data_IF_736483664776
#
_entry.id   IF_736483664776
#
_cell.length_a   1.000
_cell.length_b   1.000
_cell.length_c   1.000
_cell.angle_alpha   90.00
_cell.angle_beta   90.00
_cell.angle_gamma   90.00
#
_symmetry.space_group_name_H-M   'P 1'
#
loop_
_entity.id
_entity.type
_entity.pdbx_description
1 polymer ?
#
# COMPACT_ATOMS: atom_id res chain seq x y z
N UNK A 1 7.20 -25.97 18.59
CA UNK A 1 5.93 -25.59 17.38
C UNK A 1 6.80 -23.63 16.84
N UNK A 2 6.93 -23.77 15.62
CA UNK A 2 7.35 -22.30 15.16
C UNK A 2 6.45 -21.73 14.91
N UNK A 3 5.93 -20.46 15.57
CA UNK A 3 5.18 -19.93 16.14
C UNK A 3 5.55 -19.22 14.38
N UNK A 4 4.00 -19.48 13.51
CA UNK A 4 4.22 -18.85 11.78
C UNK A 4 3.84 -16.95 12.04
N UNK A 5 4.61 -16.40 11.14
CA UNK A 5 4.35 -14.69 11.33
C UNK A 5 3.16 -14.69 11.11
N UNK A 6 2.19 -13.76 11.40
CA UNK A 6 1.09 -13.08 10.97
C UNK A 6 1.07 -11.61 10.76
N UNK A 7 0.75 -11.91 9.00
CA UNK A 7 0.62 -10.10 8.17
C UNK A 7 -0.75 -9.74 8.59
N UNK A 8 -1.35 -8.82 9.36
CA UNK A 8 -2.47 -7.91 9.42
C UNK A 8 -2.52 -7.28 8.39
N UNK A 9 -3.45 -7.17 7.19
CA UNK A 9 -2.99 -5.99 6.11
C UNK A 9 -4.20 -5.88 5.57
N UNK A 10 -4.37 -4.69 4.99
CA UNK A 10 -5.55 -4.24 3.64
C UNK A 10 -4.81 -4.46 2.24
N UNK A 11 -5.87 -5.06 1.43
CA UNK A 11 -5.08 -5.14 -0.34
C UNK A 11 -4.79 -3.64 -0.94
N UNK A 12 -6.33 -2.72 -0.76
CA UNK A 12 -6.02 -1.26 -1.02
C UNK A 12 -4.93 -0.80 -0.75
N UNK A 13 -4.34 -0.90 0.74
CA UNK A 13 -3.32 0.37 1.19
C UNK A 13 -2.15 -0.37 0.52
N UNK A 14 -1.41 0.98 0.40
CA UNK A 14 -0.06 1.12 -0.29
C UNK A 14 1.14 0.44 0.46
N UNK A 15 0.80 0.54 1.70
CA UNK A 15 2.31 0.57 2.62
C UNK A 15 2.20 -1.02 3.07
N UNK A 16 1.18 -1.64 2.49
CA UNK A 16 0.63 -3.08 3.08
C UNK A 16 1.47 -3.94 1.77
N UNK A 17 0.89 -3.80 0.62
CA UNK A 17 1.14 -4.02 -0.40
C UNK A 17 2.62 -3.80 -0.54
N UNK A 18 3.49 -3.04 0.02
CA UNK A 18 5.00 -3.06 -0.77
C UNK A 18 6.01 -4.03 0.16
N UNK A 19 4.93 -4.05 1.76
CA UNK A 19 5.44 -5.12 3.09
C UNK A 19 5.37 -6.69 2.20
N UNK A 20 3.89 -6.66 2.11
CA UNK A 20 3.24 -8.37 1.18
C UNK A 20 4.18 -8.15 -0.40
N UNK A 21 4.69 -7.65 -0.83
CA UNK A 21 5.50 -7.74 -2.03
C UNK A 21 6.67 -8.25 -1.57
N UNK A 22 7.28 -7.63 -0.53
CA UNK A 22 8.71 -7.78 0.12
C UNK A 22 8.71 -8.94 0.47
N UNK A 23 7.80 -9.59 0.83
CA UNK A 23 7.57 -10.88 1.49
C UNK A 23 7.37 -12.58 0.32
N UNK A 24 6.84 -11.91 -0.29
CA UNK A 24 6.60 -12.47 -1.48
C UNK A 24 7.79 -13.08 -2.20
N UNK A 25 8.65 -11.64 -2.82
CA UNK A 25 9.63 -11.77 -3.25
C UNK A 25 11.57 -12.67 -2.91
N UNK A 26 10.64 -12.78 -1.49
CA UNK A 26 11.69 -13.53 -0.73
C UNK A 26 11.35 -14.79 -0.21
N UNK A 27 10.32 -15.40 -0.49
CA UNK A 27 9.63 -16.57 -0.09
C UNK A 27 9.38 -16.65 1.40
N UNK A 28 8.67 -15.18 1.88
CA UNK A 28 8.96 -15.51 3.68
C UNK A 28 7.77 -16.47 3.77
N UNK A 29 7.67 -16.79 4.46
CA UNK A 29 6.60 -17.65 5.14
C UNK A 29 5.72 -16.63 6.04
N UNK A 30 4.29 -16.63 6.19
CA UNK A 30 3.69 -15.72 6.59
C UNK A 30 1.75 -16.37 6.48
N UNK A 31 1.22 -16.27 7.50
CA UNK A 31 -0.22 -16.11 7.58
C UNK A 31 -1.06 -14.73 7.44
N UNK A 32 -1.54 -14.97 6.44
CA UNK A 32 -2.21 -13.90 6.06
C UNK A 32 -3.44 -13.35 6.55
N UNK A 33 -3.63 -11.79 7.33
CA UNK A 33 -5.00 -11.76 7.67
C UNK A 33 -5.89 -10.56 7.01
N UNK A 34 -6.58 -10.27 6.73
CA UNK A 34 -7.39 -9.36 6.04
C UNK A 34 -7.84 -8.47 7.25
N UNK A 35 -7.13 -7.14 7.33
CA UNK A 35 -8.42 -6.13 8.92
C UNK A 35 -9.26 -5.32 7.56
N UNK A 36 -10.40 -5.66 7.64
CA UNK A 36 -11.73 -4.58 7.19
C UNK A 36 -11.63 -3.48 7.70
N UNK A 37 -10.81 -2.49 6.95
CA UNK A 37 -11.13 -0.92 7.02
C UNK A 37 -12.15 -0.54 7.11
N UNK A 38 -13.16 -0.67 5.88
CA UNK A 38 -14.17 0.02 5.74
C UNK A 38 -15.41 -0.57 6.55
N UNK A 39 -15.67 -1.59 7.19
CA UNK A 39 -16.04 -2.39 8.62
C UNK A 39 -15.53 -1.40 9.58
N UNK A 40 -14.53 -0.87 10.30
CA UNK A 40 -13.66 -0.02 10.56
C UNK A 40 -12.80 -1.12 11.72
N UNK A 41 -12.67 -2.24 11.93
CA UNK A 41 -12.22 -3.43 12.79
C UNK A 41 -10.48 -2.52 12.79
N UNK A 42 -9.86 -1.72 12.15
CA UNK A 42 -9.14 -0.77 12.70
C UNK A 42 -9.23 -0.07 14.16
N UNK A 43 -10.05 0.30 13.65
CA UNK A 43 -10.76 1.65 14.87
C UNK A 43 -11.25 0.98 16.46
N UNK A 44 -11.91 -0.01 16.49
CA UNK A 44 -11.74 -0.86 17.29
C UNK A 44 -11.32 -0.25 18.45
N UNK A 45 -11.33 -0.46 20.01
CA UNK A 45 -10.58 -0.38 21.26
C UNK A 45 -9.62 -1.88 21.25
N UNK A 46 -10.07 -3.12 21.13
CA UNK A 46 -9.86 -4.19 21.47
C UNK A 46 -8.56 -4.04 19.89
N UNK A 47 -8.55 -3.76 18.75
CA UNK A 47 -7.69 -4.01 17.59
C UNK A 47 -6.61 -2.98 18.31
N UNK A 48 -6.65 -1.14 18.62
CA UNK A 48 -5.92 -0.49 18.79
C UNK A 48 -4.80 -0.60 20.33
N UNK A 49 -5.86 -1.50 21.12
CA UNK A 49 -4.91 -2.02 22.47
C UNK A 49 -4.13 -2.99 21.92
N UNK A 50 -4.50 -3.90 21.40
CA UNK A 50 -3.57 -5.17 20.97
C UNK A 50 -2.90 -5.77 20.00
N UNK A 51 -3.11 -4.62 19.10
CA UNK A 51 -2.05 -4.74 18.04
C UNK A 51 -1.57 -3.04 17.86
N UNK A 52 -2.52 -2.24 17.77
CA UNK A 52 -1.61 -0.93 16.70
C UNK A 52 -2.28 0.50 17.60
N UNK A 53 -1.59 0.96 18.36
CA UNK A 53 -2.80 2.21 19.28
C UNK A 53 -3.21 3.36 18.13
N UNK A 54 -2.37 3.13 16.83
CA UNK A 54 -2.77 4.35 15.97
C UNK A 54 -4.31 4.01 14.79
N UNK A 55 -4.49 2.59 15.16
CA UNK A 55 -5.05 2.43 13.66
C UNK A 55 -4.75 1.48 12.69
N UNK A 56 -3.48 1.81 12.08
CA UNK A 56 -3.17 1.78 10.96
C UNK A 56 -2.64 0.23 10.67
N UNK A 57 -2.77 -0.24 9.40
CA UNK A 57 -1.95 -1.53 8.64
C UNK A 57 -0.82 -0.61 7.83
N UNK A 58 0.26 -1.72 7.79
CA UNK A 58 0.21 -3.13 8.19
C UNK A 58 0.72 -3.68 9.58
N UNK A 59 0.16 -4.55 10.17
CA UNK A 59 0.95 -5.00 11.16
C UNK A 59 1.41 -6.44 10.85
N UNK A 60 2.48 -7.12 11.50
CA UNK A 60 3.18 -8.27 11.93
C UNK A 60 3.46 -8.63 13.11
N UNK A 61 2.59 -10.00 13.47
CA UNK A 61 2.92 -10.46 14.58
C UNK A 61 3.45 -11.76 14.65
N UNK A 62 4.85 -11.77 15.29
CA UNK A 62 5.38 -12.94 15.30
C UNK A 62 5.65 -13.26 17.01
N UNK A 63 5.00 -13.99 17.16
CA UNK A 63 4.85 -14.56 18.87
C UNK A 63 4.05 -13.63 19.76
N UNK A 64 4.98 -13.22 20.47
CA UNK A 64 4.57 -11.81 21.65
C UNK A 64 4.91 -10.90 20.81
N UNK A 65 6.01 -10.70 19.88
CA UNK A 65 6.55 -9.27 19.37
C UNK A 65 5.40 -9.01 18.29
N UNK A 66 5.19 -7.54 18.11
CA UNK A 66 3.98 -6.75 17.60
C UNK A 66 4.83 -5.65 16.93
N UNK A 67 4.90 -5.26 15.44
CA UNK A 67 5.47 -4.31 15.00
C UNK A 67 4.56 -3.71 13.99
N UNK A 68 4.50 -2.45 13.83
CA UNK A 68 3.84 -1.91 12.44
C UNK A 68 5.01 -0.91 12.26
N UNK A 69 4.16 0.21 11.39
CA UNK A 69 4.99 0.61 10.10
C UNK A 69 5.84 0.05 8.88
N UNK A 70 5.40 0.07 8.01
CA UNK A 70 5.89 -0.79 7.01
C UNK A 70 7.36 -1.15 6.74
N UNK A 71 7.99 0.72 6.73
CA UNK A 71 9.95 0.21 6.97
C UNK A 71 9.76 -0.47 8.30
N UNK A 72 9.66 -0.24 9.46
CA UNK A 72 10.15 -1.20 10.38
C UNK A 72 9.70 -2.30 10.67
N UNK A 73 8.67 -3.08 9.68
CA UNK A 73 8.12 -4.28 9.37
C UNK A 73 9.44 -5.12 8.25
N UNK A 74 9.38 -4.27 7.59
CA UNK A 74 10.58 -4.50 6.46
C UNK A 74 11.86 -4.74 6.99
N UNK A 75 12.46 -3.40 7.50
CA UNK A 75 13.47 -3.80 8.48
C UNK A 75 13.93 -5.33 9.34
N UNK A 76 12.65 -5.59 10.03
CA UNK A 76 12.91 -6.54 10.87
C UNK A 76 12.95 -7.37 10.40
N UNK A 77 11.99 -7.91 8.80
CA UNK A 77 11.76 -9.12 8.21
C UNK A 77 13.60 -9.12 7.64
N UNK A 78 14.20 -8.28 7.60
CA UNK A 78 15.46 -7.92 6.58
C UNK A 78 16.47 -9.14 7.96
N UNK A 79 16.24 -8.32 8.82
CA UNK A 79 17.31 -8.97 9.92
C UNK A 79 16.93 -10.08 10.16
N UNK A 80 15.76 -10.53 10.10
CA UNK A 80 15.02 -12.22 10.65
C UNK A 80 15.15 -13.31 9.67
N UNK A 81 15.40 -12.95 8.66
CA UNK A 81 15.50 -13.44 7.47
C UNK A 81 16.45 -13.17 6.87
N UNK A 82 17.79 -12.43 7.10
CA UNK A 82 18.87 -12.02 6.62
C UNK A 82 18.99 -11.92 4.61
N UNK A 83 17.93 -11.21 4.65
CA UNK A 83 17.62 -10.94 3.20
C UNK A 83 18.93 -10.12 2.08
N UNK A 84 18.31 -10.87 0.99
CA UNK A 84 19.75 -10.01 -0.13
C UNK A 84 19.79 -8.48 0.18
N UNK A 85 21.23 -8.35 -0.08
CA UNK A 85 21.76 -7.06 0.27
C UNK A 85 21.28 -5.77 -0.34
N UNK A 86 20.27 -6.05 -2.05
CA UNK A 86 19.73 -5.03 -1.91
C UNK A 86 18.52 -4.58 -1.86
N UNK A 87 17.73 -5.28 -1.21
CA UNK A 87 16.76 -5.04 -0.20
C UNK A 87 16.55 -3.68 0.91
N UNK A 88 18.21 -3.77 1.62
CA UNK A 88 18.28 -2.87 2.54
C UNK A 88 19.99 -1.74 2.78
N UNK A 89 20.95 -2.69 1.35
CA UNK A 89 22.05 -2.67 1.47
C UNK A 89 23.16 -3.15 2.25
N UNK A 90 23.66 -3.18 1.63
CA UNK A 90 25.31 -3.81 2.21
C UNK A 90 26.44 -3.07 3.17
N UNK A 91 26.51 -1.87 2.16
CA UNK A 91 27.53 -0.87 2.59
C UNK A 91 26.72 0.37 3.79
N UNK A 92 27.53 0.95 4.30
CA UNK A 92 26.78 1.83 5.39
C UNK A 92 26.21 3.31 4.22
N UNK A 93 27.14 3.24 2.83
CA UNK A 93 26.53 4.14 1.99
C UNK A 93 24.71 3.46 1.50
N UNK A 94 24.41 2.98 1.23
CA UNK A 94 23.25 2.07 0.29
C UNK A 94 22.63 2.10 1.81
N UNK A 95 22.88 1.65 2.75
CA UNK A 95 21.79 1.28 3.86
C UNK A 95 21.10 3.16 4.08
N UNK A 96 22.15 3.84 4.07
CA UNK A 96 22.05 5.15 4.48
C UNK A 96 21.36 6.00 2.87
N UNK A 97 21.29 5.73 2.08
CA UNK A 97 20.37 5.97 1.10
C UNK A 97 19.19 5.42 1.49
N UNK A 98 19.15 4.60 1.23
CA UNK A 98 17.59 3.60 1.77
C UNK A 98 16.93 3.76 2.76
N UNK A 99 17.44 4.46 3.51
CA UNK A 99 17.14 5.03 4.82
C UNK A 99 16.60 6.57 4.38
N UNK A 100 17.42 7.25 3.83
CA UNK A 100 17.12 8.84 3.33
C UNK A 100 15.92 8.79 2.25
N UNK A 101 15.72 7.72 1.32
CA UNK A 101 14.37 7.39 0.98
C UNK A 101 13.08 6.92 1.59
N UNK A 102 13.32 6.74 2.65
CA UNK A 102 12.27 5.82 3.51
C UNK A 102 11.48 6.83 4.77
N UNK A 103 12.47 7.42 4.65
CA UNK A 103 12.32 8.68 5.23
C UNK A 103 11.31 9.97 4.99
N UNK A 104 11.85 10.41 3.96
CA UNK A 104 11.52 11.31 2.84
C UNK A 104 9.95 10.74 2.51
N UNK A 105 10.01 9.23 2.42
CA UNK A 105 8.64 8.87 1.33
C UNK A 105 7.36 9.06 2.90
N UNK A 106 7.90 8.76 3.71
CA UNK A 106 6.79 8.94 4.88
C UNK A 106 6.40 10.25 5.47
N UNK A 107 7.23 11.17 4.95
CA UNK A 107 7.38 12.70 5.65
C UNK A 107 6.71 13.89 4.30
N UNK A 108 6.74 12.97 3.31
CA UNK A 108 6.61 13.88 2.02
C UNK A 108 5.54 13.26 0.85
N UNK A 109 5.98 12.13 0.34
CA UNK A 109 5.35 11.65 -0.56
C UNK A 109 4.28 11.10 -0.44
N UNK A 110 4.28 10.40 0.70
CA UNK A 110 3.22 9.50 1.32
C UNK A 110 1.79 10.99 1.96
N UNK A 111 2.40 11.55 2.17
CA UNK A 111 1.25 13.03 1.82
C UNK A 111 0.85 13.16 0.45
N UNK A 112 1.25 12.75 -0.78
CA UNK A 112 0.52 12.71 -1.88
C UNK A 112 -0.54 11.76 -1.69
N UNK A 113 -0.31 10.55 -1.22
CA UNK A 113 -1.67 9.84 -1.28
C UNK A 113 -3.07 10.25 -1.30
N UNK A 114 -2.95 11.95 -0.28
CA UNK A 114 -4.22 12.40 -0.37
C UNK A 114 -4.86 12.60 -1.32
N UNK A 115 -4.35 12.86 -2.50
CA UNK A 115 -4.82 13.02 -4.05
C UNK A 115 -6.11 11.75 -4.17
N UNK A 116 -5.35 10.33 -4.16
CA UNK A 116 -5.88 8.87 -4.33
C UNK A 116 -6.91 9.17 -3.17
N UNK A 117 -6.37 8.90 -2.18
CA UNK A 117 -7.47 8.78 -0.70
C UNK A 117 -8.99 9.80 -1.07
N UNK A 118 -9.16 10.94 -1.03
CA UNK A 118 -9.42 11.83 -0.61
C UNK A 118 -10.53 12.31 -2.40
N UNK A 119 -10.07 11.89 -3.51
CA UNK A 119 -10.86 11.92 -4.63
C UNK A 119 -11.79 10.40 -4.65
N UNK A 120 -11.64 9.40 -3.98
CA UNK A 120 -11.71 8.08 -3.90
C UNK A 120 -12.29 7.51 -2.98
N UNK A 121 -12.37 7.72 -1.96
CA UNK A 121 -12.76 6.59 -0.57
C UNK A 121 -13.34 7.89 0.36
N UNK A 122 -13.07 9.05 1.04
CA UNK A 122 -12.94 9.78 1.69
C UNK A 122 -15.15 10.23 2.07
N UNK A 123 -15.39 10.11 0.52
CA UNK A 123 -16.82 10.73 0.59
C UNK A 123 -17.53 9.24 1.44
N UNK A 124 -17.03 7.72 0.63
CA UNK A 124 -17.57 6.78 1.20
C UNK A 124 -17.15 6.63 3.26
N UNK A 125 -16.66 6.70 3.61
CA UNK A 125 -15.70 6.79 5.04
C UNK A 125 -16.10 7.81 5.77
N UNK A 126 -16.02 9.11 5.30
CA UNK A 126 -16.50 10.34 6.29
C UNK A 126 -17.47 10.94 5.58
N UNK A 127 -18.27 10.53 4.71
CA UNK A 127 -19.80 11.20 4.36
C UNK A 127 -19.19 12.53 3.33
N UNK A 128 -20.38 12.74 2.41
CA UNK A 128 -20.33 14.15 1.44
C UNK A 128 -20.26 15.21 2.36
N UNK A 129 -18.84 15.57 1.57
CA UNK A 129 -18.65 16.97 1.90
C UNK A 129 -17.58 17.76 0.92
N UNK A 130 -16.81 18.85 0.75
CA UNK A 130 -15.94 19.20 -0.38
C UNK A 130 -14.85 18.62 0.36
N UNK A 131 -13.75 18.12 -0.52
CA UNK A 131 -12.35 17.69 -0.34
C UNK A 131 -11.84 18.27 -1.41
N UNK A 132 -12.19 18.92 -1.94
CA UNK A 132 -11.33 20.06 -3.18
C UNK A 132 -9.68 20.56 -2.85
N UNK A 133 -9.95 21.07 -1.54
CA UNK A 133 -8.39 21.07 -1.07
C UNK A 133 -7.94 20.32 -0.45
N UNK A 134 -8.44 19.38 -0.02
CA UNK A 134 -7.11 18.09 0.71
C UNK A 134 -6.84 17.72 -0.85
N UNK A 135 -7.41 17.40 -2.06
CA UNK A 135 -7.53 16.91 -3.16
C UNK A 135 -5.99 17.65 -4.02
N UNK A 136 -6.62 18.97 -4.12
CA UNK A 136 -5.32 19.54 -4.62
C UNK A 136 -4.27 20.10 -3.89
N UNK A 137 -4.16 20.05 -2.72
CA UNK A 137 -2.64 19.70 -1.94
C UNK A 137 -2.30 18.27 -1.87
N UNK A 138 -2.99 17.40 -2.07
CA UNK A 138 -2.27 15.73 -2.62
C UNK A 138 -1.56 15.92 -3.99
N UNK A 139 -2.21 16.87 -4.90
CA UNK A 139 -1.79 16.77 -6.10
C UNK A 139 -0.30 17.41 -6.51
N UNK A 140 0.07 18.70 -5.68
CA UNK A 140 1.02 19.14 -5.82
C UNK A 140 2.03 18.62 -4.76
N UNK A 141 1.76 18.23 -3.71
CA UNK A 141 2.64 17.14 -3.14
C UNK A 141 3.27 15.77 -4.06
N UNK A 142 2.28 15.22 -5.17
CA UNK A 142 2.78 13.95 -6.12
C UNK A 142 3.17 14.97 -6.91
N UNK A 143 3.51 16.13 -7.75
CA UNK A 143 4.01 16.98 -8.57
C UNK A 143 5.34 17.03 -8.33
N UNK A 144 5.69 17.90 -7.00
CA UNK A 144 6.73 17.74 -6.46
C UNK A 144 7.74 16.75 -6.06
N UNK A 145 6.84 15.66 -5.53
CA UNK A 145 7.62 14.00 -5.81
C UNK A 145 8.15 13.56 -6.91
N UNK A 146 7.23 13.54 -8.00
CA UNK A 146 7.83 13.41 -9.21
C UNK A 146 8.78 14.27 -9.63
N UNK A 147 8.74 15.30 -9.76
CA UNK A 147 10.27 16.41 -9.80
C UNK A 147 11.60 15.68 -9.20
N UNK A 148 11.36 15.24 -8.07
CA UNK A 148 12.61 15.29 -7.48
C UNK A 148 12.83 13.63 -7.83
N UNK A 149 11.98 12.55 -7.67
CA UNK A 149 12.02 11.29 -8.02
C UNK A 149 12.45 11.45 -9.52
N UNK A 150 12.24 12.08 -10.34
CA UNK A 150 12.75 12.16 -11.92
C UNK A 150 14.15 12.46 -12.04
N UNK A 151 14.97 13.18 -10.67
CA UNK A 151 16.21 13.34 -10.93
C UNK A 151 16.94 12.24 -10.50
N UNK A 152 16.13 11.92 -9.37
CA UNK A 152 17.24 10.49 -8.70
C UNK A 152 17.47 9.55 -9.74
N UNK A 153 16.36 9.26 -10.54
CA UNK A 153 16.10 8.37 -11.62
C UNK A 153 17.00 8.34 -12.40
N UNK A 154 17.69 9.59 -13.35
CA UNK A 154 18.44 9.82 -14.36
C UNK A 154 19.43 9.27 -13.95
N UNK A 155 20.05 9.12 -12.80
CA UNK A 155 21.45 8.68 -12.02
C UNK A 155 21.51 6.82 -12.07
N UNK A 156 20.34 6.33 -11.71
CA UNK A 156 20.35 4.59 -11.99
C UNK A 156 18.91 3.78 -11.81
N UNK A 157 19.03 3.03 -12.29
CA UNK A 157 17.40 2.60 -12.69
C UNK A 157 16.48 2.46 -11.47
N UNK A 158 16.86 2.66 -10.35
CA UNK A 158 16.24 1.98 -9.02
C UNK A 158 16.37 3.27 -7.95
N UNK A 159 15.65 4.06 -7.26
CA UNK A 159 15.56 4.99 -6.33
C UNK A 159 17.09 4.98 -5.31
N UNK A 160 17.56 4.08 -5.48
CA UNK A 160 18.58 3.85 -4.28
C UNK A 160 19.90 3.07 -4.65
N UNK A 161 19.81 2.59 -6.22
CA UNK A 161 20.95 2.24 -6.54
C UNK A 161 21.09 1.17 -8.12
N UNK A 162 21.66 0.35 -8.35
CA UNK A 162 21.41 -0.05 -9.53
C UNK A 162 20.33 -1.66 -9.45
N UNK A 163 20.11 -1.81 -7.98
CA UNK A 163 19.15 -2.99 -7.81
C UNK A 163 17.91 -2.08 -7.35
N UNK A 164 16.76 -3.22 -7.27
CA UNK A 164 15.48 -3.20 -6.58
C UNK A 164 16.04 -3.33 -5.07
N UNK A 165 15.27 -2.25 -4.14
CA UNK A 165 14.87 -2.27 -2.51
C UNK A 165 13.87 -1.81 -2.33
N UNK A 166 14.03 -2.00 -0.90
CA UNK A 166 12.31 -1.85 -0.12
C UNK A 166 11.98 -0.62 -0.34
N UNK A 167 13.04 0.67 -0.70
CA UNK A 167 12.50 2.02 -1.27
C UNK A 167 11.99 1.64 -2.29
N UNK A 168 12.29 1.31 -2.96
CA UNK A 168 11.01 1.11 -4.61
C UNK A 168 9.43 0.76 -4.16
N UNK A 169 9.63 -0.52 -3.73
CA UNK A 169 8.58 -1.24 -3.43
C UNK A 169 7.52 -0.02 -2.84
N UNK A 170 8.21 0.91 -1.59
CA UNK A 170 7.63 1.86 -0.84
C UNK A 170 6.91 2.77 -2.00
N UNK A 171 7.75 3.08 -3.21
CA UNK A 171 7.72 4.01 -4.40
C UNK A 171 6.59 3.84 -5.24
N UNK A 172 6.50 2.55 -5.43
CA UNK A 172 6.10 2.12 -6.17
C UNK A 172 4.11 1.39 -6.06
N UNK A 173 3.74 1.23 -4.80
CA UNK A 173 2.97 1.02 -4.57
C UNK A 173 2.29 1.79 -4.12
N UNK A 174 2.83 3.65 -4.18
CA UNK A 174 2.29 4.66 -3.83
C UNK A 174 1.95 5.32 -5.75
N UNK A 175 2.58 4.97 -6.46
CA UNK A 175 2.03 5.56 -7.72
C UNK A 175 1.24 4.89 -8.10
N UNK A 176 1.46 3.27 -7.96
CA UNK A 176 0.07 2.30 -8.54
C UNK A 176 -1.24 3.00 -7.75
N UNK A 177 -0.79 3.51 -7.04
CA UNK A 177 -2.51 3.43 -6.21
C UNK A 177 -3.22 4.95 -7.11
N UNK A 178 -2.10 5.88 -7.71
CA UNK A 178 -2.67 6.85 -8.50
C UNK A 178 -2.96 6.66 -9.86
N UNK A 179 -1.85 5.67 -10.38
CA UNK A 179 -2.10 5.38 -11.67
C UNK A 179 -3.16 4.75 -11.64
N UNK A 180 -3.85 3.44 -10.95
CA UNK A 180 -5.07 2.93 -10.91
C UNK A 180 -6.47 3.75 -10.94
N UNK A 181 -6.00 4.97 -9.79
CA UNK A 181 -7.08 5.85 -9.66
C UNK A 181 -7.05 6.63 -10.23
N UNK A 182 -6.84 6.92 -11.96
CA UNK A 182 -6.29 8.00 -12.59
C UNK A 182 -6.39 9.01 -12.26
N UNK A 183 -5.16 9.70 -10.98
CA UNK A 183 -4.71 10.39 -10.78
C UNK A 183 -3.46 11.54 -11.54
N UNK A 184 -2.51 10.22 -11.73
CA UNK A 184 -1.69 10.79 -12.90
C UNK A 184 -2.24 10.51 -14.12
N UNK A 185 -2.05 11.84 -14.75
CA UNK A 185 -2.75 11.77 -16.27
C UNK A 185 -1.42 11.23 -17.01
N UNK A 186 -1.84 10.99 -18.80
CA UNK A 186 -0.73 10.45 -19.52
C UNK A 186 0.05 11.38 -20.20
N UNK A 187 -0.10 12.91 -19.90
CA UNK A 187 0.54 14.13 -20.28
C UNK A 187 1.98 13.81 -19.05
N UNK A 188 1.31 13.17 -17.80
CA UNK A 188 2.35 13.64 -16.26
C UNK A 188 3.22 12.40 -16.63
N UNK A 189 2.81 11.13 -16.68
CA UNK A 189 3.59 10.17 -17.69
C UNK A 189 4.70 10.25 -18.31
N UNK A 190 4.25 10.88 -19.34
CA UNK A 190 5.30 11.57 -20.62
C UNK A 190 6.26 12.70 -20.36
N UNK A 191 5.39 13.42 -19.40
CA UNK A 191 6.59 14.81 -18.94
C UNK A 191 7.76 13.71 -17.86
N UNK A 192 7.56 12.67 -16.70
CA UNK A 192 8.09 12.25 -15.97
C UNK A 192 9.00 10.90 -16.89
N UNK A 193 9.85 10.94 -17.22
CA UNK A 193 10.19 9.37 -18.58
C UNK A 193 10.83 8.67 -17.89
N UNK A 194 11.70 9.06 -16.26
CA UNK A 194 12.76 8.35 -15.62
C UNK A 194 11.52 7.71 -14.68
N UNK A 195 10.52 8.39 -14.11
CA UNK A 195 9.71 7.69 -12.84
C UNK A 195 8.70 6.79 -13.78
N UNK A 196 8.51 7.04 -14.97
CA UNK A 196 7.75 6.52 -15.58
C UNK A 196 8.51 4.81 -16.21
N UNK A 197 9.37 5.22 -16.71
CA UNK A 197 10.29 3.72 -16.74
C UNK A 197 10.36 2.90 -16.12
N UNK A 198 10.44 3.62 -14.32
CA UNK A 198 11.18 3.16 -13.01
C UNK A 198 9.52 2.18 -12.81
N UNK A 199 8.57 3.15 -12.88
CA UNK A 199 7.14 2.23 -12.71
C UNK A 199 7.05 0.76 -13.56
N UNK A 200 6.89 1.26 -14.59
CA UNK A 200 7.12 0.28 -15.97
C UNK A 200 7.78 -0.92 -15.49
N UNK A 201 9.02 -0.75 -15.31
CA UNK A 201 9.83 -1.96 -14.87
C UNK A 201 9.51 -2.88 -13.66
N UNK A 202 9.01 -1.91 -12.50
CA UNK A 202 8.44 -2.75 -11.45
C UNK A 202 7.12 -3.23 -11.25
N UNK A 203 6.67 -2.89 -12.48
CA UNK A 203 4.79 -3.34 -12.82
C UNK A 203 5.18 -4.35 -13.70
N UNK A 204 6.09 -5.51 -14.09
CA UNK A 204 6.27 -6.16 -14.77
C UNK A 204 6.83 -7.36 -13.98
N UNK A 205 7.05 -7.17 -12.51
CA UNK A 205 7.29 -8.24 -11.75
C UNK A 205 6.01 -9.15 -11.07
N UNK A 206 6.27 -10.32 -11.50
CA UNK A 206 4.82 -11.29 -11.10
C UNK A 206 4.76 -10.80 -9.73
N UNK A 207 5.27 -10.53 -8.77
CA UNK A 207 4.16 -10.77 -7.61
C UNK A 207 4.51 -8.64 -7.06
N UNK A 208 4.37 -8.07 -8.08
CA UNK A 208 3.87 -6.21 -8.26
C UNK A 208 2.35 -6.61 -9.39
N UNK A 209 2.40 -7.33 -9.65
CA UNK A 209 1.08 -7.49 -10.53
C UNK A 209 0.42 -7.86 -9.28
N UNK A 210 0.32 -9.44 -8.86
CA UNK A 210 -0.10 -10.40 -7.99
C UNK A 210 -0.81 -9.31 -7.14
N UNK A 211 -0.15 -8.35 -6.20
CA UNK A 211 -0.55 -7.84 -4.62
C UNK A 211 -0.94 -6.19 -5.59
N UNK A 212 -1.21 -5.73 -6.83
CA UNK A 212 -2.02 -4.68 -7.46
C UNK A 212 -3.45 -5.16 -7.42
N UNK A 213 -3.84 -6.53 -7.68
CA UNK A 213 -4.80 -6.82 -8.35
C UNK A 213 -6.28 -5.84 -7.64
N UNK A 214 -6.41 -5.88 -6.59
CA UNK A 214 -7.35 -5.12 -5.76
C UNK A 214 -7.32 -3.24 -5.91
N UNK A 215 -5.77 -2.80 -6.09
CA UNK A 215 -6.37 -1.41 -6.10
C UNK A 215 -6.23 -1.00 -7.54
N UNK A 216 -6.23 -2.54 -8.74
CA UNK A 216 -6.28 -1.91 -10.03
C UNK A 216 -8.12 -2.07 -10.56
N UNK A 217 -8.64 -3.02 -9.90
CA UNK A 217 -9.95 -3.24 -9.69
C UNK A 217 -10.89 -2.21 -9.20
N UNK A 218 -10.31 -1.08 -7.61
CA UNK A 218 -10.98 -0.22 -6.76
C UNK A 218 -10.34 0.45 -8.39
N UNK A 219 -9.73 0.67 -9.06
CA UNK A 219 -9.59 1.75 -10.44
C UNK A 219 -10.68 1.78 -11.28
N UNK A 220 -10.78 0.88 -11.39
CA UNK A 220 -11.85 0.33 -12.94
C UNK A 220 -13.09 0.36 -12.62
N UNK A 221 -13.87 0.02 -11.14
CA UNK A 221 -14.95 0.76 -10.63
C UNK A 221 -15.00 1.71 -10.80
N UNK A 222 -14.24 2.56 -10.38
CA UNK A 222 -14.32 4.73 -10.22
C UNK A 222 -14.63 4.48 -12.04
N UNK A 223 -13.47 4.57 -12.64
CA UNK A 223 -13.70 4.50 -14.11
C UNK A 223 -14.91 4.29 -14.56
N UNK A 224 -15.74 3.36 -14.20
CA UNK A 224 -17.33 3.19 -14.37
C UNK A 224 -18.43 4.10 -13.90
N UNK A 225 -17.83 5.13 -13.23
CA UNK A 225 -18.88 6.16 -12.20
C UNK A 225 -19.54 5.40 -11.24
N UNK A 226 -19.16 4.20 -10.80
CA UNK A 226 -19.41 3.46 -9.93
C UNK A 226 -19.09 4.02 -8.41
N UNK A 227 -20.24 4.44 -7.38
CA UNK A 227 -19.47 4.62 -6.00
C UNK A 227 -18.78 3.16 -5.41
N UNK A 228 -17.54 3.27 -4.89
CA UNK A 228 -17.28 2.37 -4.05
C UNK A 228 -18.39 1.83 -2.62
N UNK A 229 -19.40 1.44 -2.46
CA UNK A 229 -20.46 1.43 -1.63
C UNK A 229 -19.29 -0.10 -1.25
N UNK A 230 -18.45 0.40 0.16
CA UNK A 230 -17.74 -0.84 0.64
C UNK A 230 -19.48 -1.55 2.06
N UNK A 231 -19.95 -2.28 1.55
CA UNK A 231 -20.99 -2.77 2.82
C UNK A 231 -20.41 -2.48 3.88
N UNK A 232 -21.14 -2.20 5.39
CA UNK A 232 -21.06 -2.17 6.89
C UNK A 232 -21.89 -3.77 7.22
N UNK A 233 -20.77 -4.48 7.17
CA UNK A 233 -21.40 -5.84 7.46
C UNK A 233 -22.27 -4.83 9.27
N UNK A 234 -22.93 -5.00 9.39
CA UNK A 234 -24.37 -4.62 10.60
C UNK A 234 -23.64 -6.47 11.44
N UNK A 235 -22.85 -6.91 11.86
CA UNK A 235 -22.64 -7.89 13.07
C UNK A 235 -24.65 -7.59 13.77
N UNK A 236 -25.27 -8.60 13.81
CA UNK A 236 -26.58 -8.68 14.34
C UNK A 236 -27.81 -7.43 13.63
N UNK A 237 -28.50 -8.51 12.72
CA UNK A 237 -29.95 -8.93 12.69
C UNK A 237 -30.31 -9.77 11.55
N UNK A 238 -30.74 -10.89 11.93
CA UNK A 238 -31.62 -12.01 11.01
C UNK A 238 -32.72 -10.90 10.08
N UNK A 239 -32.50 -11.04 8.52
CA UNK A 239 -34.06 -10.82 8.01
C UNK A 239 -33.64 -9.53 7.30
N UNK A 240 -33.83 -9.12 6.20
CA UNK A 240 -34.32 -8.75 4.91
C UNK A 240 -33.50 -8.84 3.45
N UNK A 241 -33.94 -9.22 2.85
CA UNK A 241 -32.81 -8.83 1.17
C UNK A 241 -34.00 -7.64 0.63
N UNK A 242 -32.76 -6.60 0.47
CA UNK A 242 -33.61 -5.42 -0.67
C UNK A 242 -32.16 -5.36 -1.71
N UNK A 243 -33.20 -5.92 -3.02
CA UNK A 243 -32.47 -5.56 -3.95
C UNK A 243 -32.89 -3.88 -4.90
N UNK A 244 -31.99 -4.27 -5.12
CA UNK A 244 -31.54 -3.44 -6.36
C UNK A 244 -30.80 -1.77 -5.76
N UNK A 245 -29.23 -1.76 -6.03
CA UNK A 245 -28.55 -0.89 -6.81
C UNK A 245 -27.35 -1.60 -6.75
N UNK A 246 -26.39 -1.36 -8.05
CA UNK A 246 -24.86 -2.25 -7.97
C UNK A 246 -24.06 -2.37 -7.12
N UNK A 247 -23.99 -3.19 -6.37
CA UNK A 247 -23.35 -3.17 -5.87
C UNK A 247 -22.08 -4.45 -5.59
N UNK A 248 -20.53 -3.90 -6.17
CA UNK A 248 -20.22 -5.16 -6.14
C UNK A 248 -19.71 -5.51 -4.65
N UNK A 249 -20.03 -6.66 -4.67
CA UNK A 249 -19.49 -7.56 -3.38
C UNK A 249 -17.94 -8.14 -3.95
N UNK A 250 -16.83 -7.20 -3.25
CA UNK A 250 -15.35 -8.01 -3.03
C UNK A 250 -15.74 -8.69 -2.67
N UNK A 251 -15.89 -10.36 -2.99
CA UNK A 251 -15.77 -11.64 -2.12
C UNK A 251 -14.69 -11.77 -0.85
N UNK A 252 -14.57 -11.11 -0.16
CA UNK A 252 -13.61 -11.68 1.28
C UNK A 252 -13.83 -12.96 1.66
N UNK A 253 -13.96 -13.80 0.92
CA UNK A 253 -13.39 -15.74 1.48
C UNK A 253 -12.27 -15.26 2.43
N UNK A 254 -12.32 -15.29 3.50
CA UNK A 254 -11.99 -16.15 4.40
C UNK A 254 -11.06 -17.39 4.15
N UNK A 255 -10.45 -17.83 3.16
CA UNK A 255 -9.43 -18.79 3.19
C UNK A 255 -8.16 -18.64 3.81
N UNK A 256 -8.01 -19.04 4.87
CA UNK A 256 -6.71 -19.41 5.58
C UNK A 256 -5.79 -20.33 4.62
N UNK A 257 -5.07 -19.25 3.48
CA UNK A 257 -4.24 -19.72 2.37
C UNK A 257 -2.94 -20.25 2.90
N UNK A 258 -2.81 -21.47 2.90
CA UNK A 258 -1.57 -21.61 3.73
C UNK A 258 -0.82 -21.57 2.87
N UNK A 259 0.15 -20.84 2.15
CA UNK A 259 1.52 -21.00 1.81
C UNK A 259 2.30 -22.45 1.65
N UNK A 260 2.14 -23.44 0.97
CA UNK A 260 3.56 -24.13 1.42
C UNK A 260 4.70 -23.81 0.52
#
# INVERSE_FOLDING_TARGET
MTNQIRYMHHPASQPCRAVHQLMLENDIPFVEEIVDLMAGLNEEEKFKRDFNPTGQVPILVDGNFVVWESAAIAFYLNEKYALAPNWFGDTIYQRARIQQYLHWHSTTLRRGAGAFFYTHFAESIWGKRDYSREIEKGYAVLQESMEVMEQWLEKSPFLCGDEISFADLQGFHEFMSHYAGGIISDAQWTEFKQVNAWFERISERAHSQKVSETIIEVGKVRASGQLIRMSRRTSLAKGTEVQGSGTINIPYENETRQTK
#
